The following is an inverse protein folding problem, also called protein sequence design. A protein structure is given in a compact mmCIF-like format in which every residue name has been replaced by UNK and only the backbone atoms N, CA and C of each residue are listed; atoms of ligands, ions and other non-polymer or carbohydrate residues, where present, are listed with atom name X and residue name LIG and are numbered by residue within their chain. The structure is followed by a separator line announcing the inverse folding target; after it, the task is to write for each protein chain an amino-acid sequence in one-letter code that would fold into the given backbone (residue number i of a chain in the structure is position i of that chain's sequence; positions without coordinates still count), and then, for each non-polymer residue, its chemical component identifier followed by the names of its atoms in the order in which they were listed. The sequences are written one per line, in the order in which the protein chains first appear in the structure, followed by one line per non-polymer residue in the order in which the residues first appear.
data_IF_681398377368
#
_entry.id   IF_681398377368
#
_cell.length_a   1.000
_cell.length_b   1.000
_cell.length_c   1.000
_cell.angle_alpha   90.00
_cell.angle_beta   90.00
_cell.angle_gamma   90.00
#
_symmetry.space_group_name_H-M   'P 1'
#
loop_
_entity.id
_entity.type
_entity.pdbx_description
1 polymer ?
#
# COMPACT_ATOMS: atom_id res chain seq x y z
N UNK A 1 65.42 18.15 -23.19
CA UNK A 1 67.28 18.57 -23.58
C UNK A 1 67.35 19.53 -22.76
N UNK A 2 66.99 20.06 -21.65
CA UNK A 2 67.19 21.02 -20.98
C UNK A 2 68.76 20.27 -19.87
N UNK A 3 68.10 19.22 -19.34
CA UNK A 3 68.92 18.53 -18.38
C UNK A 3 70.10 17.66 -18.81
N UNK A 4 69.64 17.52 -20.29
CA UNK A 4 71.33 16.93 -20.58
C UNK A 4 72.48 17.77 -20.68
N UNK A 5 71.98 19.23 -21.48
CA UNK A 5 72.68 20.56 -21.60
C UNK A 5 73.31 21.38 -20.16
N UNK A 6 71.96 20.83 -19.29
CA UNK A 6 72.33 21.30 -18.03
C UNK A 6 73.89 20.48 -17.19
N UNK A 7 73.83 19.31 -17.44
CA UNK A 7 74.94 18.25 -17.44
C UNK A 7 75.88 18.66 -17.98
N UNK A 8 75.79 18.41 -19.19
CA UNK A 8 77.16 19.09 -20.45
C UNK A 8 77.81 20.57 -19.36
N UNK A 9 77.10 21.34 -19.60
CA UNK A 9 77.39 23.04 -18.98
C UNK A 9 78.05 22.58 -17.49
N UNK A 10 77.76 21.53 -16.73
CA UNK A 10 78.35 21.37 -15.43
C UNK A 10 80.09 20.87 -15.04
N UNK A 11 79.69 19.88 -16.08
CA UNK A 11 81.42 19.70 -16.90
C UNK A 11 82.66 20.72 -16.95
N UNK A 12 83.48 20.02 -16.16
CA UNK A 12 84.90 21.00 -15.67
C UNK A 12 85.83 20.28 -17.11
N UNK A 13 86.18 21.11 -17.99
CA UNK A 13 87.17 20.71 -19.00
C UNK A 13 88.37 20.31 -18.54
N UNK A 14 88.80 20.83 -17.38
CA UNK A 14 90.49 20.54 -17.26
C UNK A 14 90.42 19.53 -16.51
N UNK A 15 89.70 18.31 -16.06
CA UNK A 15 89.01 17.20 -15.16
C UNK A 15 88.91 16.44 -16.27
N UNK A 16 89.15 16.36 -17.58
CA UNK A 16 88.75 15.13 -18.17
C UNK A 16 90.08 14.52 -18.50
N UNK A 17 91.13 14.36 -17.86
CA UNK A 17 92.15 13.40 -17.93
C UNK A 17 91.91 12.49 -16.67
N UNK A 18 90.99 12.99 -15.64
CA UNK A 18 90.77 12.15 -14.43
C UNK A 18 90.07 11.24 -15.07
N UNK A 19 89.10 11.20 -16.22
CA UNK A 19 87.58 9.93 -16.52
C UNK A 19 88.50 9.33 -17.28
N UNK A 20 89.62 9.38 -17.69
CA UNK A 20 91.18 8.20 -18.27
C UNK A 20 90.84 7.12 -17.13
N UNK A 21 90.76 7.14 -15.70
CA UNK A 21 91.30 6.63 -14.27
C UNK A 21 90.21 6.19 -13.63
N UNK A 22 88.79 7.20 -13.89
CA UNK A 22 87.77 7.06 -13.02
C UNK A 22 86.20 6.95 -14.07
N UNK A 23 85.71 6.48 -13.51
CA UNK A 23 84.25 6.38 -14.21
C UNK A 23 83.51 7.11 -13.47
N UNK A 24 83.17 7.81 -14.14
CA UNK A 24 82.14 8.67 -13.61
C UNK A 24 80.52 8.83 -14.38
N UNK A 25 79.70 8.55 -13.46
CA UNK A 25 78.45 8.44 -13.76
C UNK A 25 78.01 9.89 -13.15
N UNK A 26 77.05 10.67 -14.29
CA UNK A 26 76.04 11.93 -13.87
C UNK A 26 74.45 11.07 -14.47
N UNK A 27 73.53 11.10 -13.36
CA UNK A 27 72.31 11.00 -13.54
C UNK A 27 71.63 11.96 -13.84
N UNK A 28 71.41 11.75 -15.41
CA UNK A 28 70.13 12.84 -15.85
C UNK A 28 68.65 12.13 -16.05
N UNK A 29 68.09 13.67 -15.13
CA UNK A 29 66.68 13.09 -14.74
C UNK A 29 66.10 13.38 -16.24
N UNK A 30 65.45 13.23 -16.81
CA UNK A 30 64.87 13.24 -18.46
C UNK A 30 62.98 13.82 -17.95
N UNK A 31 63.35 14.86 -18.35
CA UNK A 31 61.98 15.39 -18.26
C UNK A 31 61.16 15.57 -19.32
N UNK A 32 59.64 14.15 -19.28
CA UNK A 32 58.82 13.95 -20.70
C UNK A 32 57.99 15.79 -20.40
N UNK A 33 58.32 15.70 -21.78
CA UNK A 33 56.57 17.08 -21.56
C UNK A 33 56.08 16.54 -22.77
N UNK A 34 54.75 16.12 -22.86
CA UNK A 34 54.02 16.42 -23.66
C UNK A 34 52.93 17.07 -23.78
N UNK A 35 52.01 17.27 -25.41
CA UNK A 35 50.80 18.35 -25.44
C UNK A 35 49.65 17.40 -25.06
N UNK A 36 48.79 18.10 -23.39
CA UNK A 36 47.55 17.46 -23.14
C UNK A 36 47.01 17.12 -24.61
N UNK A 37 46.12 18.60 -24.55
CA UNK A 37 45.17 18.72 -25.88
C UNK A 37 45.32 17.86 -26.63
N UNK A 38 46.67 17.36 -27.56
CA UNK A 38 47.16 16.40 -28.31
C UNK A 38 46.86 15.06 -27.77
N UNK A 39 47.31 14.29 -26.62
CA UNK A 39 46.89 13.22 -25.70
C UNK A 39 45.15 13.41 -25.67
N UNK A 40 44.85 14.36 -24.76
CA UNK A 40 43.05 13.63 -24.93
C UNK A 40 42.35 13.82 -26.44
N UNK A 41 42.84 14.36 -27.76
CA UNK A 41 42.42 14.09 -28.76
C UNK A 41 42.49 12.54 -29.34
N UNK A 42 44.13 11.98 -28.75
CA UNK A 42 44.25 10.71 -29.73
C UNK A 42 43.71 9.61 -28.55
N UNK A 43 43.63 10.02 -27.28
CA UNK A 43 43.03 9.14 -26.22
C UNK A 43 41.02 9.16 -26.86
N UNK A 44 40.32 10.00 -27.35
CA UNK A 44 39.42 10.42 -27.58
C UNK A 44 38.92 9.79 -29.21
N UNK A 45 40.16 9.10 -30.24
CA UNK A 45 40.13 8.52 -30.81
C UNK A 45 40.67 7.00 -31.01
N UNK A 46 40.65 5.86 -29.88
CA UNK A 46 40.81 4.93 -29.54
C UNK A 46 39.31 4.21 -29.73
N UNK A 47 39.79 3.28 -30.41
CA UNK A 47 38.42 2.13 -30.85
C UNK A 47 37.59 1.88 -30.02
N UNK A 48 38.09 2.04 -28.61
CA UNK A 48 37.68 1.23 -27.22
C UNK A 48 37.30 2.31 -26.64
N UNK A 49 36.96 3.53 -27.05
CA UNK A 49 36.69 4.45 -26.37
C UNK A 49 35.41 4.88 -27.35
N UNK A 50 35.38 5.32 -28.54
CA UNK A 50 34.69 5.28 -29.76
C UNK A 50 33.73 4.28 -30.00
N UNK A 51 33.56 3.11 -30.15
CA UNK A 51 33.09 2.02 -30.12
C UNK A 51 31.76 2.14 -29.16
N UNK A 52 30.76 1.01 -29.68
CA UNK A 52 29.40 1.45 -28.76
C UNK A 52 29.97 0.48 -27.25
N UNK A 53 29.45 0.79 -26.44
CA UNK A 53 30.31 0.82 -25.02
C UNK A 53 28.86 -0.11 -24.16
N UNK A 54 29.14 -1.01 -23.46
CA UNK A 54 28.08 -1.72 -22.29
C UNK A 54 28.74 -1.25 -21.34
N UNK A 55 27.47 -0.58 -20.30
CA UNK A 55 27.72 -0.64 -18.81
C UNK A 55 28.13 -2.11 -17.78
N UNK A 56 29.11 -2.04 -16.76
CA UNK A 56 29.15 -3.03 -16.41
C UNK A 56 27.54 -2.59 -15.37
N UNK A 57 27.48 -3.95 -15.03
CA UNK A 57 26.32 -4.61 -14.20
C UNK A 57 26.70 -5.30 -12.68
N UNK A 58 26.44 -4.89 -11.89
CA UNK A 58 26.60 -5.57 -10.42
C UNK A 58 25.93 -7.06 -10.25
N UNK A 59 26.14 -7.77 -9.65
CA UNK A 59 25.48 -8.80 -9.00
C UNK A 59 24.88 -8.50 -8.09
N UNK A 60 24.06 -9.46 -8.04
CA UNK A 60 22.71 -8.68 -7.11
C UNK A 60 21.86 -9.76 -7.35
N UNK A 61 20.55 -9.93 -6.03
CA UNK A 61 19.75 -11.06 -6.07
C UNK A 61 18.78 -11.10 -6.64
N UNK A 62 18.37 -12.47 -7.43
CA UNK A 62 17.23 -12.34 -8.23
C UNK A 62 16.29 -13.77 -7.60
N UNK A 63 15.15 -13.64 -7.93
CA UNK A 63 14.57 -14.92 -7.51
C UNK A 63 14.41 -15.89 -8.61
N UNK A 64 14.22 -16.74 -8.37
CA UNK A 64 14.72 -18.17 -9.10
C UNK A 64 13.14 -19.07 -9.58
N UNK A 65 12.23 -18.48 -8.87
CA UNK A 65 10.63 -19.18 -8.96
C UNK A 65 10.85 -20.11 -7.27
N UNK A 66 11.83 -20.04 -6.71
CA UNK A 66 12.05 -20.78 -5.56
C UNK A 66 12.42 -20.54 -4.27
N UNK A 67 13.66 -19.62 -4.53
CA UNK A 67 14.68 -18.62 -3.41
C UNK A 67 15.52 -17.46 -4.40
N UNK A 68 15.63 -16.71 -3.57
CA UNK A 68 16.66 -15.67 -4.03
C UNK A 68 18.38 -16.33 -4.40
N UNK A 69 18.78 -16.01 -5.47
CA UNK A 69 20.09 -16.69 -5.69
C UNK A 69 20.49 -15.43 -5.99
N UNK A 70 22.41 -15.58 -5.99
CA UNK A 70 22.80 -14.45 -7.11
C UNK A 70 23.05 -14.52 -8.33
N UNK A 71 22.67 -13.37 -8.92
CA UNK A 71 22.33 -13.17 -10.18
C UNK A 71 24.05 -12.93 -10.28
N UNK A 72 25.14 -13.23 -11.32
CA UNK A 72 26.47 -12.68 -11.48
C UNK A 72 26.50 -11.55 -11.97
N UNK A 73 27.60 -10.72 -11.60
CA UNK A 73 27.93 -9.28 -12.41
C UNK A 73 28.44 -9.71 -13.98
N UNK A 74 28.11 -8.60 -14.85
CA UNK A 74 28.53 -8.82 -16.41
C UNK A 74 29.29 -7.27 -16.29
N UNK A 75 30.60 -7.65 -16.24
CA UNK A 75 31.97 -6.80 -17.17
C UNK A 75 31.92 -5.91 -18.36
N UNK A 76 30.96 -5.51 -18.29
CA UNK A 76 30.95 -3.87 -19.37
C UNK A 76 32.39 -3.62 -20.48
N UNK A 77 32.06 -2.88 -21.03
CA UNK A 77 33.51 -2.53 -22.00
C UNK A 77 33.63 -1.01 -21.75
N UNK A 78 32.97 -0.53 -21.17
CA UNK A 78 32.72 1.04 -20.77
C UNK A 78 34.16 1.38 -20.18
N UNK A 79 35.02 2.47 -21.00
CA UNK A 79 36.36 2.72 -20.87
C UNK A 79 35.79 3.89 -19.49
N UNK A 80 37.03 3.70 -18.69
CA UNK A 80 37.17 4.86 -17.33
C UNK A 80 38.00 5.90 -18.05
N UNK A 81 37.62 6.48 -18.61
CA UNK A 81 38.28 8.15 -19.41
C UNK A 81 39.44 8.63 -18.52
N UNK A 82 39.63 8.88 -17.36
CA UNK A 82 40.05 9.30 -16.46
C UNK A 82 40.88 8.24 -15.86
N UNK A 83 41.15 7.29 -15.73
CA UNK A 83 41.93 6.36 -15.68
C UNK A 83 42.94 5.87 -17.04
N UNK A 84 41.83 5.93 -18.26
CA UNK A 84 42.77 5.78 -19.17
C UNK A 84 43.79 6.77 -19.37
N UNK A 85 43.29 7.75 -19.43
CA UNK A 85 44.14 8.89 -19.62
C UNK A 85 45.58 9.13 -18.49
N UNK A 86 45.66 8.98 -17.22
CA UNK A 86 46.43 8.91 -16.25
C UNK A 86 47.30 7.59 -16.50
N UNK A 87 47.00 6.54 -17.01
CA UNK A 87 47.49 5.58 -17.11
C UNK A 87 49.20 5.77 -18.56
N UNK A 88 47.76 6.44 -19.46
CA UNK A 88 48.80 6.71 -20.83
C UNK A 88 50.15 7.43 -20.65
N UNK A 89 49.71 8.68 -19.47
CA UNK A 89 50.63 10.00 -18.95
C UNK A 89 51.78 8.79 -18.07
N UNK A 90 51.34 8.10 -17.65
CA UNK A 90 52.00 7.35 -16.38
C UNK A 90 53.77 6.52 -17.84
N UNK A 91 52.72 5.80 -18.62
CA UNK A 91 52.81 4.76 -19.85
C UNK A 91 54.23 5.91 -20.62
N UNK A 92 53.65 6.93 -20.58
CA UNK A 92 54.53 8.03 -21.50
C UNK A 92 55.58 8.57 -20.92
N UNK A 93 56.11 8.72 -19.62
CA UNK A 93 56.96 9.33 -19.09
C UNK A 93 57.92 7.98 -18.49
N UNK A 94 57.40 6.73 -18.42
CA UNK A 94 58.06 5.77 -18.55
C UNK A 94 58.71 5.14 -19.54
N UNK A 95 58.49 5.66 -20.66
CA UNK A 95 59.05 4.74 -22.36
C UNK A 95 58.63 3.72 -22.06
N UNK A 96 56.80 3.36 -21.95
CA UNK A 96 56.60 1.85 -22.16
C UNK A 96 55.96 2.05 -23.57
N UNK A 97 56.01 1.12 -24.29
CA UNK A 97 55.81 0.76 -25.20
C UNK A 97 53.80 0.60 -25.70
N UNK A 98 53.24 -0.59 -24.92
CA UNK A 98 52.56 -1.10 -24.62
C UNK A 98 51.11 -0.78 -23.40
N UNK A 99 50.46 -0.83 -23.43
CA UNK A 99 49.40 -0.47 -22.07
C UNK A 99 48.21 -1.33 -22.55
N UNK A 100 48.24 -2.25 -21.66
CA UNK A 100 46.84 -3.25 -21.95
C UNK A 100 46.12 -2.65 -20.59
N UNK A 101 44.85 -1.86 -21.46
CA UNK A 101 43.72 -1.57 -20.64
C UNK A 101 43.26 -2.48 -19.92
N UNK A 102 43.22 -3.15 -19.74
CA UNK A 102 42.30 -4.82 -18.60
C UNK A 102 43.48 -4.70 -17.81
N UNK A 103 44.57 -5.40 -18.05
CA UNK A 103 45.24 -5.38 -16.92
C UNK A 103 45.39 -3.82 -15.57
N UNK A 104 45.62 -2.71 -16.59
CA UNK A 104 45.27 -1.49 -15.97
C UNK A 104 44.58 -0.94 -15.13
N UNK A 105 43.49 -1.63 -15.37
CA UNK A 105 42.15 -1.26 -15.06
C UNK A 105 41.53 0.42 -15.57
N UNK A 106 41.73 0.02 -17.02
CA UNK A 106 40.89 1.48 -17.61
C UNK A 106 39.50 1.11 -17.57
N UNK A 107 39.02 -0.04 -17.51
CA UNK A 107 37.80 -0.33 -17.70
C UNK A 107 36.81 0.18 -16.27
N UNK A 108 35.46 0.72 -16.74
CA UNK A 108 34.74 0.33 -15.57
C UNK A 108 34.31 -0.63 -14.44
N UNK A 109 34.47 -1.51 -13.31
CA UNK A 109 33.95 -2.06 -13.03
C UNK A 109 32.80 -2.12 -12.25
N UNK A 110 32.26 -3.44 -11.99
CA UNK A 110 30.39 -3.24 -11.53
C UNK A 110 31.09 -3.41 -9.78
N UNK A 111 30.38 -2.39 -9.13
CA UNK A 111 30.14 -2.09 -7.63
C UNK A 111 30.50 -3.44 -6.90
N UNK A 112 29.51 -4.59 -7.15
CA UNK A 112 29.51 -5.90 -6.59
C UNK A 112 30.15 -6.62 -7.50
N UNK A 113 30.52 -7.80 -7.09
CA UNK A 113 30.65 -9.07 -7.62
C UNK A 113 29.82 -10.15 -7.06
N UNK A 114 30.03 -11.62 -7.21
CA UNK A 114 29.30 -13.15 -6.99
C UNK A 114 29.72 -13.39 -6.00
N UNK A 115 31.24 -12.81 -5.57
CA UNK A 115 31.80 -12.96 -4.63
C UNK A 115 31.64 -12.14 -2.87
N UNK A 116 31.06 -10.52 -3.37
CA UNK A 116 30.46 -9.71 -2.73
C UNK A 116 29.63 -10.06 -1.22
N UNK A 117 30.19 -9.85 -0.05
CA UNK A 117 29.63 -10.33 1.44
C UNK A 117 28.36 -9.54 0.96
N UNK A 118 28.05 -8.48 0.72
CA UNK A 118 26.97 -7.39 0.52
C UNK A 118 25.53 -8.00 -0.11
N UNK A 119 25.98 -8.89 -1.35
CA UNK A 119 25.07 -9.38 -2.22
C UNK A 119 24.53 -10.85 -1.55
N UNK A 120 25.73 -11.56 -1.06
CA UNK A 120 25.40 -12.79 -0.19
C UNK A 120 24.37 -12.40 0.76
N UNK A 121 24.64 -11.42 2.25
CA UNK A 121 24.19 -11.31 2.99
C UNK A 121 22.45 -10.75 2.41
N UNK A 122 22.30 -10.11 1.03
CA UNK A 122 20.81 -9.82 0.75
C UNK A 122 20.06 -10.98 0.13
N UNK A 123 20.77 -11.90 -0.55
CA UNK A 123 20.11 -13.40 -0.71
C UNK A 123 19.88 -13.57 0.58
N UNK A 124 20.49 -14.22 1.64
CA UNK A 124 20.26 -14.64 2.64
C UNK A 124 19.13 -14.25 3.52
N UNK A 125 18.53 -12.90 3.63
CA UNK A 125 17.91 -11.84 4.50
C UNK A 125 16.79 -12.13 3.88
N UNK A 126 16.41 -11.89 2.18
CA UNK A 126 15.91 -12.12 1.49
C UNK A 126 14.87 -13.44 1.77
N UNK A 127 16.03 -14.34 1.01
CA UNK A 127 15.62 -16.28 1.95
C UNK A 127 14.75 -16.50 3.50
N UNK A 128 15.06 -15.60 4.06
CA UNK A 128 14.83 -16.02 5.41
C UNK A 128 13.26 -15.33 5.26
N UNK A 129 13.02 -13.96 4.89
CA UNK A 129 11.78 -13.59 4.57
C UNK A 129 10.98 -14.61 3.82
N UNK A 130 11.40 -15.29 2.60
CA UNK A 130 10.67 -16.05 2.49
C UNK A 130 10.26 -17.59 3.02
N UNK A 131 10.54 -18.21 4.42
CA UNK A 131 9.91 -18.45 5.04
C UNK A 131 8.85 -18.33 5.67
N UNK A 132 7.91 -17.26 5.77
CA UNK A 132 7.13 -16.68 6.04
C UNK A 132 5.83 -17.22 4.99
N UNK A 133 5.02 -17.49 5.95
CA UNK A 133 3.81 -18.12 5.06
C UNK A 133 2.31 -17.94 5.96
N UNK A 134 1.49 -16.43 5.63
CA UNK A 134 0.39 -15.98 6.39
C UNK A 134 -0.74 -16.33 5.60
N UNK A 135 -1.92 -16.82 6.32
CA UNK A 135 -2.92 -17.47 5.94
C UNK A 135 -3.86 -16.54 6.56
N UNK A 136 -4.67 -15.83 5.83
CA UNK A 136 -5.72 -15.12 6.11
C UNK A 136 -7.00 -16.32 5.90
N UNK A 137 -7.38 -15.74 7.37
CA UNK A 137 -9.24 -17.20 7.70
C UNK A 137 -10.28 -16.58 7.01
N UNK A 138 -10.41 -16.26 5.73
CA UNK A 138 -11.95 -15.82 4.99
C UNK A 138 -12.83 -16.86 4.66
N UNK A 139 -13.72 -16.59 3.71
CA UNK A 139 -14.54 -17.58 2.99
C UNK A 139 -14.31 -18.57 2.35
N UNK A 140 -13.08 -18.53 1.81
CA UNK A 140 -12.00 -19.05 1.13
C UNK A 140 -10.38 -18.69 1.86
N UNK A 141 -10.10 -19.65 2.50
CA UNK A 141 -8.07 -18.89 2.97
C UNK A 141 -7.67 -18.32 1.86
N UNK A 142 -6.71 -17.59 2.14
CA UNK A 142 -5.73 -16.42 1.34
C UNK A 142 -4.85 -16.64 1.69
N UNK A 143 -3.37 -17.07 1.51
CA UNK A 143 -2.18 -17.57 1.54
C UNK A 143 -1.09 -16.45 1.16
N UNK A 144 -1.21 -15.72 1.90
CA UNK A 144 0.50 -14.65 1.65
C UNK A 144 1.65 -15.95 1.04
N UNK A 145 2.30 -16.33 0.40
CA UNK A 145 3.25 -17.02 0.09
C UNK A 145 4.88 -16.85 -0.14
N UNK A 146 5.76 -17.67 -0.38
CA UNK A 146 6.88 -16.82 -0.66
C UNK A 146 6.64 -16.65 -2.07
N UNK A 147 5.87 -17.05 -3.32
CA UNK A 147 6.05 -16.60 -4.42
C UNK A 147 5.46 -14.94 -3.84
N UNK A 148 4.37 -14.50 -3.48
CA UNK A 148 4.13 -13.09 -2.97
C UNK A 148 4.35 -12.34 -2.84
N UNK A 149 5.39 -13.12 -1.48
CA UNK A 149 6.52 -12.36 -0.96
C UNK A 149 7.71 -11.94 -1.76
N UNK A 150 7.83 -12.60 -2.78
CA UNK A 150 8.94 -12.03 -3.84
C UNK A 150 9.00 -11.01 -4.42
N UNK A 151 8.07 -10.98 -4.71
CA UNK A 151 7.76 -9.63 -5.48
C UNK A 151 7.88 -8.46 -5.05
N UNK A 152 7.35 -8.66 -3.52
CA UNK A 152 7.42 -7.26 -2.61
C UNK A 152 8.69 -6.95 -2.07
N UNK A 153 9.87 -7.99 -2.50
CA UNK A 153 11.07 -7.57 -1.56
C UNK A 153 12.22 -6.98 -2.88
N UNK A 154 12.90 -5.76 -2.24
CA UNK A 154 13.87 -5.26 -2.94
C UNK A 154 15.40 -4.84 -1.88
N UNK A 155 16.62 -3.80 -3.09
CA UNK A 155 17.65 -4.04 -2.00
C UNK A 155 17.72 -2.58 -2.84
N UNK A 156 18.28 -1.97 -1.72
CA UNK A 156 18.91 -0.33 -2.03
C UNK A 156 20.29 -0.70 -2.60
N UNK A 157 21.06 0.65 -3.02
CA UNK A 157 22.27 0.68 -4.01
C UNK A 157 23.38 0.14 -2.80
N UNK A 158 23.38 -0.35 -2.25
CA UNK A 158 23.84 -0.92 -0.58
C UNK A 158 23.63 -1.93 -0.29
N UNK A 159 22.75 -2.90 -1.49
CA UNK A 159 21.92 -4.24 -0.86
C UNK A 159 21.71 -4.69 -0.06
N UNK A 160 21.00 -3.38 0.78
CA UNK A 160 20.35 -3.62 2.22
C UNK A 160 18.89 -3.93 1.54
N UNK A 161 18.35 -5.16 2.05
CA UNK A 161 16.55 -5.61 1.07
C UNK A 161 15.71 -4.44 2.34
N UNK A 162 14.78 -3.93 1.64
CA UNK A 162 14.13 -3.50 1.41
C UNK A 162 12.60 -3.56 1.34
N UNK A 163 11.23 -3.35 1.71
CA UNK A 163 10.26 -3.85 0.90
C UNK A 163 9.66 -2.58 0.03
N UNK A 164 8.84 -2.83 -0.68
CA UNK A 164 8.08 -2.39 -1.60
C UNK A 164 6.64 -2.06 -0.83
N UNK A 165 6.71 -1.31 0.16
CA UNK A 165 5.40 -0.99 0.45
C UNK A 165 4.29 -0.61 -0.21
N UNK A 166 4.51 0.16 -1.34
CA UNK A 166 3.41 0.04 -2.33
C UNK A 166 2.33 -0.67 -2.94
N UNK A 167 3.32 -1.76 -3.28
CA UNK A 167 2.85 -2.84 -3.57
C UNK A 167 2.08 -3.78 -2.62
N UNK A 168 2.43 -3.76 -1.45
CA UNK A 168 2.33 -4.35 -0.28
C UNK A 168 1.02 -3.66 0.02
N UNK A 169 0.60 -2.28 0.05
CA UNK A 169 -0.51 -1.64 0.45
C UNK A 169 -1.30 -1.48 -0.93
N UNK A 170 -1.43 -1.61 -2.11
CA UNK A 170 -2.09 -2.31 -3.18
C UNK A 170 -2.63 -3.34 -3.06
N UNK A 171 -1.51 -4.76 -2.44
CA UNK A 171 -2.36 -5.75 -2.62
C UNK A 171 -3.09 -5.79 -1.39
N UNK A 172 -2.85 -5.47 -0.33
CA UNK A 172 -4.17 -5.15 0.45
C UNK A 172 -5.46 -4.45 -0.06
N UNK A 173 -5.38 -3.61 -0.27
CA UNK A 173 -6.46 -2.66 -0.66
C UNK A 173 -6.93 -3.71 -1.79
N UNK A 174 -6.72 -4.25 -2.52
CA UNK A 174 -7.55 -5.30 -3.55
C UNK A 174 -8.09 -6.48 -2.56
N UNK A 175 -7.20 -7.03 -1.07
CA UNK A 175 -8.02 -7.31 -0.61
C UNK A 175 -8.97 -7.32 0.38
N UNK A 176 -8.52 -6.24 0.74
CA UNK A 176 -9.88 -4.94 1.15
C UNK A 176 -11.22 -4.59 0.21
N UNK A 177 -10.99 -4.61 -0.90
CA UNK A 177 -12.06 -4.62 -1.78
C UNK A 177 -12.82 -5.46 -2.22
N UNK A 178 -12.16 -7.26 -2.06
CA UNK A 178 -12.75 -8.57 -2.38
C UNK A 178 -13.46 -9.13 -1.07
N UNK A 179 -13.30 -8.79 0.14
CA UNK A 179 -13.63 -9.40 1.38
C UNK A 179 -14.57 -8.04 2.15
N UNK A 180 -14.27 -7.02 1.61
CA UNK A 180 -15.24 -5.69 2.70
C UNK A 180 -16.52 -6.20 2.06
N UNK A 181 -17.85 -5.73 3.12
CA UNK A 181 -19.32 -5.65 2.60
C UNK A 181 -19.69 -4.74 2.94
N UNK A 182 -18.96 -3.60 3.90
CA UNK A 182 -19.81 -2.23 3.98
C UNK A 182 -20.09 -1.47 2.69
N UNK A 183 -21.28 -0.83 2.55
CA UNK A 183 -21.86 -0.71 1.83
C UNK A 183 -22.31 -1.70 0.19
N UNK A 184 -21.84 -2.45 -0.02
CA UNK A 184 -21.86 -3.90 -0.88
C UNK A 184 -23.49 -4.40 -1.10
N UNK A 185 -23.60 -4.73 -2.28
CA UNK A 185 -24.86 -5.15 -2.76
C UNK A 185 -25.28 -6.74 -1.99
N UNK A 186 -26.30 -6.63 -1.41
CA UNK A 186 -26.16 -8.22 -0.33
C UNK A 186 -27.81 -8.65 -1.27
N UNK A 187 -28.00 -9.73 -1.67
CA UNK A 187 -29.59 -10.29 -2.03
C UNK A 187 -30.06 -11.17 -0.74
N UNK A 188 -31.16 -10.39 -0.24
CA UNK A 188 -31.97 -11.05 0.96
C UNK A 188 -33.18 -11.34 0.43
N UNK A 189 -33.33 -12.61 1.20
CA UNK A 189 -35.54 -13.21 1.26
C UNK A 189 -36.09 -12.51 2.14
N UNK A 190 -37.02 -11.61 2.35
CA UNK A 190 -37.60 -10.64 3.35
C UNK A 190 -38.34 -12.35 3.87
N UNK A 191 -39.39 -11.60 5.29
CA UNK A 191 -39.76 -12.42 5.46
C UNK A 191 -41.04 -13.04 4.81
N UNK A 192 -41.89 -12.13 4.27
CA UNK A 192 -42.85 -12.32 2.78
C UNK A 192 -42.18 -13.00 1.83
N UNK A 193 -41.08 -13.51 1.72
CA UNK A 193 -40.56 -14.43 0.66
C UNK A 193 -40.04 -13.88 -0.70
N UNK A 194 -40.82 -11.92 -0.72
CA UNK A 194 -39.55 -11.42 -2.04
C UNK A 194 -38.12 -11.16 -1.61
N UNK A 195 -37.65 -11.89 -3.03
CA UNK A 195 -35.84 -12.14 -2.81
C UNK A 195 -35.59 -9.91 -3.39
N UNK A 196 -35.01 -9.49 -2.82
CA UNK A 196 -34.62 -8.34 -3.08
C UNK A 196 -32.74 -8.21 -2.85
N UNK A 197 -32.33 -7.02 -3.47
CA UNK A 197 -30.97 -6.51 -3.65
C UNK A 197 -31.39 -5.44 -2.72
N UNK A 198 -30.15 -5.41 -1.53
CA UNK A 198 -30.18 -4.19 -0.60
C UNK A 198 -28.37 -3.35 -0.85
N UNK A 199 -28.23 -1.95 -1.19
CA UNK A 199 -27.07 -1.72 -1.35
C UNK A 199 -26.75 -0.59 -0.57
N UNK A 200 -25.66 -0.04 -0.10
CA UNK A 200 -25.29 0.94 0.64
C UNK A 200 -25.57 0.73 2.01
N UNK A 201 -25.68 2.30 3.42
CA UNK A 201 -25.40 1.61 4.32
C UNK A 201 -24.27 1.16 5.29
N UNK A 202 -23.70 1.37 6.08
CA UNK A 202 -22.63 1.27 7.37
C UNK A 202 -22.49 0.11 7.81
N UNK A 203 -23.24 -0.80 7.91
CA UNK A 203 -22.53 -2.12 8.53
C UNK A 203 -21.98 -3.00 7.45
N UNK A 204 -21.32 -3.97 8.05
CA UNK A 204 -20.48 -4.80 7.61
C UNK A 204 -18.90 -4.98 7.81
N UNK A 205 -18.12 -5.73 7.29
CA UNK A 205 -16.88 -6.36 7.33
C UNK A 205 -16.24 -4.89 6.64
N UNK A 206 -14.86 -4.12 7.19
CA UNK A 206 -14.02 -3.59 6.48
C UNK A 206 -12.79 -3.36 7.21
N UNK A 207 -11.94 -3.94 6.18
CA UNK A 207 -10.11 -4.13 6.98
C UNK A 207 -9.68 -3.31 7.32
N UNK A 208 -8.94 -2.99 7.83
CA UNK A 208 -8.02 -1.73 8.74
C UNK A 208 -6.64 -2.46 7.58
N UNK A 209 -6.66 -1.62 6.22
CA UNK A 209 -5.65 -2.22 4.91
C UNK A 209 -4.60 -1.98 5.66
N UNK A 210 -4.28 -0.33 6.28
CA UNK A 210 -3.26 0.38 6.76
C UNK A 210 -2.48 -0.21 8.03
N UNK A 211 -2.89 -0.81 8.76
CA UNK A 211 -2.70 -1.56 9.90
C UNK A 211 -2.15 -2.83 9.71
N UNK A 212 -2.87 -3.41 8.61
CA UNK A 212 -2.89 -4.47 8.41
C UNK A 212 -1.39 -5.19 7.82
N UNK A 213 -1.50 -3.75 6.53
CA UNK A 213 -0.42 -4.25 5.74
C UNK A 213 1.45 -3.93 6.56
N UNK A 214 1.07 -3.08 7.60
CA UNK A 214 2.24 -3.05 8.44
C UNK A 214 2.37 -4.23 9.24
N UNK A 215 1.03 -4.94 9.84
CA UNK A 215 1.64 -6.19 10.48
C UNK A 215 2.05 -7.41 9.73
N UNK A 216 1.32 -7.59 8.51
CA UNK A 216 1.76 -8.44 7.24
C UNK A 216 3.54 -8.31 6.90
N UNK A 217 3.97 -7.21 7.01
CA UNK A 217 5.24 -6.98 6.66
C UNK A 217 6.35 -7.28 7.96
N UNK A 218 5.64 -6.87 9.17
CA UNK A 218 6.74 -7.39 10.64
C UNK A 218 6.80 -9.26 10.29
N UNK A 219 5.33 -9.91 10.22
CA UNK A 219 5.18 -11.19 10.05
C UNK A 219 5.93 -11.22 9.20
N UNK A 220 6.17 -11.10 8.17
CA UNK A 220 7.27 -11.32 6.69
C UNK A 220 8.59 -11.32 7.39
N UNK A 221 9.14 -10.37 7.91
CA UNK A 221 10.44 -9.88 8.60
C UNK A 221 11.18 -10.89 9.81
N UNK A 222 10.05 -11.73 10.43
CA UNK A 222 10.07 -13.01 11.61
C UNK A 222 10.06 -14.48 10.81
N UNK A 223 9.69 -14.14 9.66
CA UNK A 223 9.81 -15.88 8.85
C UNK A 223 8.40 -16.55 9.33
N UNK A 224 7.31 -15.53 9.69
CA UNK A 224 6.54 -16.59 10.85
C UNK A 224 5.45 -17.62 10.12
N UNK A 225 5.09 -18.87 10.12
CA UNK A 225 3.92 -18.97 9.58
C UNK A 225 2.66 -19.72 10.81
N UNK A 226 1.78 -18.45 10.27
CA UNK A 226 0.76 -18.15 10.91
C UNK A 226 -1.10 -18.43 10.02
N UNK A 227 -1.69 -18.93 10.82
CA UNK A 227 -3.24 -18.07 10.36
C UNK A 227 -4.17 -17.31 11.23
N UNK A 228 -4.95 -16.61 10.70
CA UNK A 228 -4.91 -15.07 11.21
C UNK A 228 -6.53 -14.39 10.58
N UNK A 229 -7.09 -13.69 11.27
CA UNK A 229 -8.40 -13.01 10.30
C UNK A 229 -7.27 -11.48 10.03
N UNK A 230 -7.44 -11.08 9.50
CA UNK A 230 -6.84 -9.64 9.14
C UNK A 230 -7.32 -8.44 10.23
N UNK A 231 -6.87 -7.13 10.51
CA UNK A 231 -7.18 -6.61 11.11
C UNK A 231 -8.24 -6.07 10.64
N UNK A 232 -9.32 -5.55 11.62
CA UNK A 232 -10.36 -4.94 11.05
C UNK A 232 -10.67 -3.70 11.61
N UNK A 233 -11.35 -2.57 10.81
CA UNK A 233 -11.85 -1.49 11.36
C UNK A 233 -13.34 -1.79 11.71
N UNK A 234 -14.53 -2.66 11.44
CA UNK A 234 -15.26 -2.48 11.36
C UNK A 234 -15.29 -4.70 11.17
N UNK A 235 -16.20 -5.02 12.11
CA UNK A 235 -16.81 -6.24 11.87
C UNK A 235 -18.09 -6.39 11.75
N UNK A 236 -18.79 -7.48 11.16
CA UNK A 236 -19.90 -8.04 11.13
C UNK A 236 -20.26 -9.36 11.87
N UNK A 237 -21.51 -10.00 11.76
CA UNK A 237 -21.56 -11.03 12.81
C UNK A 237 -21.37 -12.12 11.61
N UNK A 238 -21.15 -12.60 10.79
CA UNK A 238 -20.60 -13.88 9.89
C UNK A 238 -19.74 -13.15 8.86
N UNK A 239 -19.01 -14.48 8.20
CA UNK A 239 -18.56 -14.04 6.78
C UNK A 239 -19.45 -14.73 5.54
N UNK A 240 -20.65 -14.81 5.69
CA UNK A 240 -21.87 -15.36 4.86
C UNK A 240 -22.56 -14.40 4.37
N UNK A 241 -22.94 -14.68 3.04
CA UNK A 241 -23.84 -13.87 2.29
C UNK A 241 -24.69 -12.93 2.88
N UNK A 242 -25.34 -13.07 3.79
CA UNK A 242 -25.96 -11.75 5.05
C UNK A 242 -25.04 -12.13 6.29
N UNK A 243 -24.47 -11.11 6.01
CA UNK A 243 -23.08 -10.88 7.01
C UNK A 243 -23.59 -10.40 8.57
N UNK A 244 -25.29 -9.95 8.61
CA UNK A 244 -25.55 -9.62 9.53
C UNK A 244 -26.15 -10.74 10.34
N UNK A 245 -26.24 -11.93 9.97
CA UNK A 245 -27.26 -12.97 10.90
C UNK A 245 -28.21 -13.27 10.82
N UNK A 246 -28.89 -14.23 12.24
CA UNK A 246 -29.89 -14.46 12.26
C UNK A 246 -30.78 -13.53 12.99
N UNK A 247 -30.52 -12.24 13.92
CA UNK A 247 -30.56 -11.40 14.69
C UNK A 247 -30.73 -9.96 14.20
N UNK A 248 -31.73 -9.59 13.27
CA UNK A 248 -32.13 -8.02 12.65
C UNK A 248 -33.41 -7.42 12.90
N UNK A 249 -33.46 -6.07 12.53
CA UNK A 249 -34.20 -5.72 12.11
C UNK A 249 -34.84 -5.13 10.78
N UNK A 250 -35.90 -5.23 10.25
CA UNK A 250 -35.81 -5.22 8.77
C UNK A 250 -37.17 -3.96 8.22
N UNK A 251 -37.17 -3.77 7.44
CA UNK A 251 -37.63 -2.33 6.71
C UNK A 251 -38.08 -2.49 5.57
N UNK A 252 -39.51 -2.37 5.39
CA UNK A 252 -39.80 -2.60 3.87
C UNK A 252 -40.63 -1.42 3.43
N UNK A 253 -39.96 -0.07 2.90
CA UNK A 253 -40.37 1.02 2.52
C UNK A 253 -41.18 0.84 1.39
N UNK A 254 -41.62 0.21 0.59
CA UNK A 254 -42.42 -0.03 0.06
C UNK A 254 -43.82 -0.28 0.58
N UNK A 255 -43.31 -1.37 0.80
CA UNK A 255 -44.79 -2.09 1.55
C UNK A 255 -44.99 -0.91 3.45
N UNK A 256 -44.50 -0.48 3.54
CA UNK A 256 -44.01 0.46 5.21
C UNK A 256 -44.70 -0.53 5.73
N UNK A 257 -43.79 -1.19 5.79
CA UNK A 257 -43.73 -2.97 7.40
C UNK A 257 -41.96 -2.77 7.45
N UNK A 258 -42.55 -3.56 8.77
CA UNK A 258 -41.20 -3.50 9.31
C UNK A 258 -41.26 -5.00 10.51
N UNK A 259 -40.07 -5.86 10.15
CA UNK A 259 -39.89 -6.83 11.31
C UNK A 259 -38.92 -6.81 12.09
N UNK A 260 -38.84 -7.41 13.09
CA UNK A 260 -38.27 -7.87 14.37
C UNK A 260 -38.01 -9.52 14.68
N UNK A 261 -36.52 -9.54 13.73
CA UNK A 261 -36.35 -11.15 13.61
C UNK A 261 -35.07 -11.91 14.56
N UNK A 262 -35.38 -12.48 15.56
CA UNK A 262 -34.65 -13.42 16.57
C UNK A 262 -34.12 -14.69 16.14
N UNK A 263 -32.82 -14.85 16.14
CA UNK A 263 -32.61 -16.43 15.32
C UNK A 263 -33.31 -17.08 14.24
N UNK A 264 -33.80 -15.94 13.10
CA UNK A 264 -34.11 -16.36 12.27
C UNK A 264 -35.93 -16.42 12.76
N UNK A 265 -36.52 -16.23 13.69
CA UNK A 265 -37.65 -16.20 13.50
C UNK A 265 -38.69 -14.75 13.66
N UNK A 266 -39.27 -14.54 13.15
CA UNK A 266 -40.36 -13.14 13.05
C UNK A 266 -40.34 -12.93 15.02
N UNK A 267 -40.27 -12.14 15.51
CA UNK A 267 -40.78 -11.94 17.44
C UNK A 267 -41.60 -10.45 17.16
N UNK A 268 -41.26 -9.64 16.32
CA UNK A 268 -42.48 -8.55 16.48
C UNK A 268 -42.32 -7.90 14.97
N UNK A 269 -43.55 -7.68 14.37
CA UNK A 269 -44.11 -6.98 13.62
C UNK A 269 -44.87 -6.03 13.75
N UNK A 270 -44.56 -4.74 12.57
CA UNK A 270 -45.38 -3.80 12.71
C UNK A 270 -45.68 -3.22 11.42
N UNK A 271 -46.92 -2.22 10.61
CA UNK A 271 -46.89 -0.71 10.43
C UNK A 271 -46.39 0.14 10.75
N UNK A 272 -45.42 1.33 9.68
CA UNK A 272 -44.43 2.36 10.29
C UNK A 272 -44.92 3.05 9.18
N UNK A 273 -44.41 4.01 9.18
CA UNK A 273 -44.78 5.34 8.43
C UNK A 273 -43.15 5.91 8.23
N UNK A 274 -42.70 5.62 6.66
CA UNK A 274 -41.25 6.04 6.75
C UNK A 274 -41.31 7.51 6.06
N UNK A 275 -40.31 7.79 5.59
CA UNK A 275 -39.68 9.46 4.95
C UNK A 275 -40.42 9.66 4.26
N UNK A 276 -41.14 11.40 3.57
CA UNK A 276 -41.75 11.22 2.32
C UNK A 276 -40.90 10.76 1.18
N UNK A 277 -41.23 10.15 0.40
CA UNK A 277 -40.10 10.00 -1.03
C UNK A 277 -39.67 10.79 -1.91
N UNK A 278 -39.08 11.96 -1.33
CA UNK A 278 -38.46 13.08 -1.61
C UNK A 278 -36.88 13.23 -1.27
N UNK A 279 -36.12 13.69 -2.17
CA UNK A 279 -34.34 13.91 -2.28
C UNK A 279 -33.77 14.50 -0.50
N UNK A 280 -34.91 14.84 0.37
CA UNK A 280 -34.28 15.45 1.28
C UNK A 280 -35.22 14.64 2.65
N UNK A 281 -36.35 13.70 2.12
CA UNK A 281 -36.98 13.27 3.44
C UNK A 281 -36.64 11.75 3.44
N UNK A 282 -36.27 11.25 1.81
CA UNK A 282 -36.36 9.62 1.72
C UNK A 282 -35.75 8.60 2.96
N UNK A 283 -36.13 7.42 3.35
CA UNK A 283 -35.68 6.90 4.33
C UNK A 283 -34.46 6.07 3.51
N UNK A 284 -33.32 6.45 3.83
CA UNK A 284 -32.01 5.69 3.37
C UNK A 284 -32.19 4.41 3.30
N UNK A 285 -31.78 3.49 2.34
CA UNK A 285 -32.25 2.14 1.75
C UNK A 285 -30.89 1.72 2.40
N UNK A 286 -30.32 0.79 2.93
CA UNK A 286 -28.84 -0.04 2.91
C UNK A 286 -28.76 -0.98 4.02
N UNK A 287 -27.82 -1.31 4.75
CA UNK A 287 -27.59 -2.31 5.60
C UNK A 287 -27.13 -1.59 6.83
N UNK A 288 -27.45 -1.24 8.04
CA UNK A 288 -27.23 -0.42 9.02
C UNK A 288 -27.23 -1.35 10.32
N UNK A 289 -26.56 -0.73 11.30
CA UNK A 289 -27.13 -0.92 12.90
C UNK A 289 -27.52 0.18 13.93
N UNK A 290 -27.84 -0.35 14.68
CA UNK A 290 -28.73 0.77 15.74
C UNK A 290 -27.79 1.38 16.82
N UNK A 291 -27.10 2.57 16.34
CA UNK A 291 -25.83 3.22 17.01
C UNK A 291 -26.43 3.54 18.42
N UNK A 292 -27.55 4.33 18.63
CA UNK A 292 -28.22 4.64 20.27
C UNK A 292 -29.27 4.25 20.82
N UNK A 293 -29.25 4.02 21.82
CA UNK A 293 -30.52 3.83 22.25
C UNK A 293 -31.10 4.94 23.49
N UNK A 294 -32.49 5.39 23.23
CA UNK A 294 -32.09 6.45 24.06
C UNK A 294 -33.51 6.85 24.77
N UNK A 295 -34.47 7.15 26.08
CA UNK A 295 -35.59 7.14 26.01
C UNK A 295 -35.85 8.73 26.47
N UNK A 296 -36.90 9.67 26.29
CA UNK A 296 -37.78 11.31 26.29
C UNK A 296 -36.51 11.78 25.71
N UNK A 297 -36.30 11.39 24.31
CA UNK A 297 -35.70 12.15 23.51
C UNK A 297 -36.44 13.13 22.65
N UNK A 298 -36.07 14.64 22.79
CA UNK A 298 -36.56 15.39 21.79
C UNK A 298 -35.77 15.40 20.33
N UNK A 299 -36.68 15.24 19.38
CA UNK A 299 -36.12 15.08 17.74
C UNK A 299 -36.10 16.88 17.58
N UNK A 300 -34.67 17.31 16.77
CA UNK A 300 -34.58 18.81 16.39
C UNK A 300 -34.29 18.65 14.92
N UNK A 301 -34.84 19.22 14.14
CA UNK A 301 -35.36 19.19 12.75
C UNK A 301 -34.06 20.35 12.51
N UNK A 302 -33.53 20.32 10.83
CA UNK A 302 -32.67 21.59 10.60
C UNK A 302 -33.29 23.01 11.07
N UNK A 303 -32.11 24.35 11.01
CA UNK A 303 -32.48 25.04 11.12
C UNK A 303 -32.66 25.85 10.37
N UNK A 304 -34.06 26.57 10.20
CA UNK A 304 -34.62 27.44 9.26
C UNK A 304 -33.61 28.16 8.88
N UNK A 305 -32.99 28.88 7.86
CA UNK A 305 -32.04 30.16 8.18
C UNK A 305 -32.82 31.69 8.07
N UNK A 306 -33.49 32.01 7.82
CA UNK A 306 -34.56 32.75 8.09
C UNK A 306 -34.97 33.03 9.35
N UNK A 307 -35.62 32.03 9.96
CA UNK A 307 -35.82 32.34 11.56
C UNK A 307 -34.91 32.07 12.89
N UNK A 308 -33.50 31.40 12.53
CA UNK A 308 -32.64 30.98 12.92
C UNK A 308 -33.07 29.75 14.02
N UNK A 309 -34.83 29.33 13.66
CA UNK A 309 -35.32 28.27 15.06
C UNK A 309 -34.82 26.94 13.88
N UNK A 310 -34.85 25.56 14.61
CA UNK A 310 -35.26 24.16 14.30
C UNK A 310 -36.58 24.65 13.34
N UNK A 311 -36.66 23.95 12.17
CA UNK A 311 -38.28 23.50 11.53
C UNK A 311 -39.09 22.70 12.58
N UNK A 312 -38.88 21.86 13.43
CA UNK A 312 -39.91 21.26 13.94
C UNK A 312 -38.83 21.37 15.92
N UNK A 313 -39.58 20.65 16.92
CA UNK A 313 -39.15 20.21 17.51
C UNK A 313 -39.73 18.97 18.40
N UNK A 314 -39.85 17.73 18.43
CA UNK A 314 -40.61 16.32 18.36
C UNK A 314 -40.24 16.02 19.60
N UNK A 315 -40.70 15.78 21.02
CA UNK A 315 -40.40 14.65 22.16
C UNK A 315 -40.74 13.19 21.55
N UNK A 316 -39.95 12.51 21.90
CA UNK A 316 -40.06 10.60 21.46
C UNK A 316 -40.19 10.26 22.83
N UNK A 317 -41.05 9.40 23.21
CA UNK A 317 -40.56 8.48 24.53
C UNK A 317 -39.58 7.08 24.37
N UNK A 318 -39.45 6.66 23.08
CA UNK A 318 -38.03 5.90 22.11
C UNK A 318 -37.74 6.39 21.24
N UNK A 319 -36.14 6.53 21.67
CA UNK A 319 -35.28 6.62 20.25
C UNK A 319 -34.36 5.57 19.94
N UNK A 320 -34.49 5.20 19.08
CA UNK A 320 -33.47 3.87 18.33
C UNK A 320 -32.62 4.51 17.13
N UNK A 321 -31.24 4.85 17.22
CA UNK A 321 -30.67 5.57 15.92
C UNK A 321 -30.13 4.31 14.66
N UNK A 322 -30.18 4.78 13.81
CA UNK A 322 -30.18 3.86 12.87
C UNK A 322 -28.91 5.03 12.13
N UNK A 323 -28.87 6.01 11.63
CA UNK A 323 -28.03 6.46 10.99
C UNK A 323 -27.16 8.03 11.80
N UNK A 324 -26.05 7.98 11.48
CA UNK A 324 -25.07 9.21 11.38
C UNK A 324 -25.98 10.73 11.38
N UNK A 325 -27.12 10.81 10.09
CA UNK A 325 -27.58 11.66 9.87
C UNK A 325 -28.87 12.17 10.79
N UNK A 326 -29.07 10.80 11.43
CA UNK A 326 -30.44 11.17 12.84
C UNK A 326 -31.45 10.46 11.99
N UNK A 327 -31.63 9.46 11.01
CA UNK A 327 -32.89 8.50 11.13
C UNK A 327 -32.43 7.34 11.77
N UNK A 328 -33.79 6.95 12.57
CA UNK A 328 -33.91 6.48 13.43
C UNK A 328 -35.25 5.70 13.80
N UNK A 329 -35.55 4.62 14.35
CA UNK A 329 -37.03 4.29 14.97
C UNK A 329 -37.37 4.97 15.65
N UNK A 330 -38.14 5.66 16.52
CA UNK A 330 -39.54 6.31 17.21
C UNK A 330 -41.01 5.75 17.30
N UNK A 331 -41.45 5.68 18.03
CA UNK A 331 -42.49 6.49 18.49
C UNK A 331 -43.29 7.63 17.88
N UNK A 332 -44.69 7.51 17.25
CA UNK A 332 -45.28 9.00 16.83
C UNK A 332 -46.54 8.59 17.50
N UNK A 333 -47.10 9.37 18.57
CA UNK A 333 -48.21 10.05 19.11
C UNK A 333 -48.93 10.23 18.20
N UNK A 334 -48.59 11.20 17.60
CA UNK A 334 -49.26 12.39 16.41
C UNK A 334 -49.98 11.65 15.26
N UNK A 335 -49.19 10.30 14.93
CA UNK A 335 -49.80 9.39 14.03
C UNK A 335 -50.99 8.96 14.19
N UNK A 336 -52.06 9.07 13.33
CA UNK A 336 -53.79 8.12 13.73
C UNK A 336 -53.68 6.83 12.88
N UNK A 337 -52.75 6.61 11.37
CA UNK A 337 -52.61 5.82 11.36
C UNK A 337 -50.92 5.05 10.40
N UNK A 338 -50.80 3.74 10.63
CA UNK A 338 -49.21 3.56 9.92
C UNK A 338 -49.76 2.77 8.61
N UNK A 339 -48.18 2.70 7.72
CA UNK A 339 -48.58 1.68 6.83
C UNK A 339 -49.36 2.39 4.99
N UNK A 340 -49.39 1.30 4.43
CA UNK A 340 -50.04 1.73 3.30
C UNK A 340 -49.27 3.09 3.02
N UNK A 341 -50.19 4.15 1.92
CA UNK A 341 -49.36 5.43 1.18
C UNK A 341 -49.21 6.51 2.01
N UNK A 342 -49.27 6.28 3.31
CA UNK A 342 -49.47 7.86 4.42
C UNK A 342 -48.44 8.15 3.88
N UNK A 343 -46.88 7.28 4.07
CA UNK A 343 -45.22 8.21 3.52
C UNK A 343 -45.51 9.34 2.27
N UNK A 344 -46.25 9.20 1.62
CA UNK A 344 -46.34 9.49 0.41
C UNK A 344 -46.94 10.99 0.27
N UNK A 345 -47.58 11.45 1.71
CA UNK A 345 -48.44 12.85 1.66
C UNK A 345 -47.54 13.43 2.74
N UNK A 346 -48.12 14.44 3.29
CA UNK A 346 -47.40 15.40 4.31
C UNK A 346 -47.66 14.45 5.52
N UNK A 347 -47.90 13.75 6.20
CA UNK A 347 -47.54 12.31 7.27
C UNK A 347 -46.61 11.71 7.31
N UNK A 348 -45.66 11.84 5.66
CA UNK A 348 -44.58 11.28 5.97
C UNK A 348 -43.55 12.01 6.47
N UNK A 349 -42.50 11.02 7.44
CA UNK A 349 -41.80 11.32 8.10
C UNK A 349 -40.65 12.21 7.41
N UNK A 350 -39.93 12.89 8.10
CA UNK A 350 -38.25 13.50 7.39
C UNK A 350 -37.19 12.63 7.36
N UNK A 351 -37.44 11.40 7.13
CA UNK A 351 -36.41 10.08 7.12
C UNK A 351 -36.63 9.15 7.99
N UNK A 352 -36.93 9.38 9.36
CA UNK A 352 -37.56 8.62 10.59
C UNK A 352 -38.71 7.39 9.95
N UNK A 353 -38.31 6.43 10.63
CA UNK A 353 -39.25 5.26 10.92
C UNK A 353 -40.16 5.57 11.79
N UNK A 354 -41.21 6.08 11.84
CA UNK A 354 -42.38 5.97 13.00
C UNK A 354 -43.12 5.06 12.86
N UNK A 355 -43.26 4.87 14.09
CA UNK A 355 -43.89 3.41 14.84
C UNK A 355 -45.05 3.64 15.94
N UNK A 356 -45.88 3.20 16.14
CA UNK A 356 -47.39 2.76 17.14
C UNK A 356 -46.27 2.95 18.09
N UNK A 357 -47.19 3.75 19.12
CA UNK A 357 -45.78 4.12 20.65
C UNK A 357 -45.88 2.37 21.47
N UNK A 358 -46.62 1.94 21.66
CA UNK A 358 -46.63 0.39 22.10
C UNK A 358 -45.37 -0.66 21.24
N UNK A 359 -45.50 0.09 20.10
CA UNK A 359 -44.43 -1.51 19.29
C UNK A 359 -42.99 -0.74 19.37
N UNK A 360 -43.37 0.66 19.42
CA UNK A 360 -41.43 1.51 19.48
C UNK A 360 -41.47 0.67 20.66
N UNK A 361 -42.24 0.50 21.90
CA UNK A 361 -41.44 0.46 23.31
C UNK A 361 -41.10 -0.99 23.22
N UNK A 362 -42.11 -2.04 22.63
CA UNK A 362 -41.51 -3.73 22.56
C UNK A 362 -40.23 -3.66 21.81
N UNK A 363 -39.75 -2.85 20.69
CA UNK A 363 -38.91 -2.89 19.56
C UNK A 363 -37.61 -2.28 20.57
N UNK A 364 -37.73 -1.11 21.15
CA UNK A 364 -36.77 -0.76 21.71
C UNK A 364 -36.34 -1.79 23.21
N UNK A 365 -36.65 -2.62 24.03
CA UNK A 365 -36.80 -3.11 24.64
C UNK A 365 -36.13 -4.55 24.22
N UNK A 366 -36.29 -4.71 23.03
CA UNK A 366 -35.34 -5.91 22.74
C UNK A 366 -34.08 -5.43 21.87
N UNK A 367 -34.11 -4.65 21.39
CA UNK A 367 -33.38 -4.17 20.96
C UNK A 367 -31.80 -3.85 21.67
N UNK A 368 -30.48 -3.85 20.90
CA UNK A 368 -28.92 -3.55 21.57
C UNK A 368 -28.73 -2.52 20.32
N UNK A 369 -27.46 -1.76 20.95
CA UNK A 369 -26.74 -1.01 20.34
C UNK A 369 -25.73 -1.77 19.25
N UNK A 370 -25.69 -2.02 17.92
CA UNK A 370 -25.23 -2.59 17.49
C UNK A 370 -25.79 -3.89 16.32
N UNK A 371 -27.26 -4.07 16.71
CA UNK A 371 -28.33 -4.72 16.19
C UNK A 371 -28.31 -4.16 14.88
N UNK A 372 -28.66 -5.55 13.80
CA UNK A 372 -28.30 -4.98 12.47
C UNK A 372 -29.56 -4.23 12.00
N UNK A 373 -29.81 -3.59 11.17
CA UNK A 373 -31.27 -3.00 10.60
C UNK A 373 -30.81 -2.80 8.79
N UNK A 374 -31.93 -3.89 8.26
CA UNK A 374 -31.98 -3.81 7.12
C UNK A 374 -33.18 -2.76 6.34
N UNK A 375 -33.30 -2.02 5.51
CA UNK A 375 -33.87 -0.95 4.85
C UNK A 375 -33.69 -1.26 3.28
N UNK A 376 -34.88 -1.27 2.70
CA UNK A 376 -35.28 -1.66 1.38
C UNK A 376 -36.49 -1.69 0.71
N UNK A 377 -36.73 -1.51 -0.27
CA UNK A 377 -38.07 -0.97 -1.35
C UNK A 377 -38.80 -2.76 -1.36
#
# INVERSE_FOLDING_TARGET
NGSIQKALDGQNPLLWPKAFFSKSSTDVTVEVGFDENALESEIQSIQAVTQDQTEPQSAHPQFDGTSFVVEPEVYGTQVDTEVLEKKVEEYITEFKDELNMLDEGCYTLPKYTSDSPEVQAACDTMNEYLKASITYKMKENVVVDKTLISEWLSYDENMNVTFDEDKVKEWMREFGKTYDTVGSTRTITTPTGKTVNVSGGTYGWSVDEATEATALIESIKKGEVIEKEPTYVQTAATHDAQDWGSTYAEVDVTTQHMWYIVNGAVVLETDVVTGKPTPDRVTPTGVYSILELKRNKTLTGTINPATGKPIYQTPVDYWMRVTWTGVGFHDATWQSAFGGTIYQTNKGSHGCINMPLNMAASLYDQLSVGTPVIIHE
#
